data_IF_402092816147
#
_entry.id   IF_402092816147
#
_cell.length_a   1.000
_cell.length_b   1.000
_cell.length_c   1.000
_cell.angle_alpha   90.00
_cell.angle_beta   90.00
_cell.angle_gamma   90.00
#
_symmetry.space_group_name_H-M   'P 1'
#
loop_
_entity.id
_entity.type
_entity.pdbx_description
1 polymer ?
#
# COMPACT_ATOMS: atom_id res chain seq x y z
N UNK A 1 -19.85 16.80 -8.76
CA UNK A 1 -20.91 17.06 -9.48
C UNK A 1 -21.69 15.36 -8.98
N UNK A 2 -21.30 14.39 -9.42
CA UNK A 2 -22.27 13.60 -9.15
C UNK A 2 -22.24 12.74 -8.01
N UNK A 3 -20.91 13.09 -7.22
CA UNK A 3 -20.90 13.02 -5.97
C UNK A 3 -21.71 14.15 -4.54
N UNK A 4 -21.96 15.02 -5.44
CA UNK A 4 -23.04 16.06 -4.86
C UNK A 4 -24.23 15.51 -4.86
N UNK A 5 -24.58 15.44 -6.03
CA UNK A 5 -26.17 15.03 -6.82
C UNK A 5 -26.57 13.39 -5.82
N UNK A 6 -25.75 12.65 -5.50
CA UNK A 6 -25.87 11.44 -4.95
C UNK A 6 -26.65 10.92 -3.40
N UNK A 7 -25.22 12.66 -2.87
CA UNK A 7 -25.61 13.10 -1.53
C UNK A 7 -26.79 13.79 -1.04
N UNK A 8 -27.43 14.65 -2.26
CA UNK A 8 -28.20 15.51 -1.88
C UNK A 8 -29.57 14.79 -2.20
N UNK A 9 -30.01 13.65 -3.15
CA UNK A 9 -30.67 12.59 -3.37
C UNK A 9 -31.03 11.85 -1.95
N UNK A 10 -29.82 11.19 -1.18
CA UNK A 10 -29.99 10.74 -0.15
C UNK A 10 -30.67 11.49 0.33
N UNK A 11 -30.05 12.61 1.10
CA UNK A 11 -30.83 13.55 1.95
C UNK A 11 -32.67 13.44 1.60
N UNK A 12 -32.87 13.97 0.58
CA UNK A 12 -34.05 13.97 0.43
C UNK A 12 -35.21 12.34 0.39
N UNK A 13 -34.15 11.46 0.20
CA UNK A 13 -34.55 10.21 0.19
C UNK A 13 -35.16 10.00 -1.41
N UNK A 14 -34.77 10.48 -2.23
CA UNK A 14 -35.12 10.30 -3.37
C UNK A 14 -33.91 8.96 -4.07
N UNK A 15 -34.37 8.52 -5.32
CA UNK A 15 -33.49 7.99 -6.40
C UNK A 15 -32.66 8.41 -7.22
N UNK A 16 -31.52 8.65 -7.27
CA UNK A 16 -30.52 9.00 -7.32
C UNK A 16 -31.13 8.74 -9.77
N UNK A 17 -31.05 9.58 -10.12
CA UNK A 17 -31.13 9.45 -11.99
C UNK A 17 -29.75 8.82 -12.09
N UNK A 18 -29.68 7.84 -13.09
CA UNK A 18 -28.81 7.12 -13.50
C UNK A 18 -27.66 7.52 -13.09
N UNK A 19 -27.31 6.02 -12.34
CA UNK A 19 -26.53 6.02 -10.61
C UNK A 19 -25.54 5.56 -11.74
N UNK A 20 -25.44 4.73 -12.96
CA UNK A 20 -24.76 4.25 -13.77
C UNK A 20 -23.46 4.94 -14.26
N UNK A 21 -23.95 6.32 -14.33
CA UNK A 21 -23.07 7.18 -14.68
C UNK A 21 -21.81 7.30 -13.77
N UNK A 22 -21.97 7.24 -12.01
CA UNK A 22 -21.10 6.98 -11.33
C UNK A 22 -19.83 6.17 -11.39
N UNK A 23 -20.55 4.71 -11.82
CA UNK A 23 -19.39 3.51 -11.88
C UNK A 23 -18.60 3.91 -13.40
N UNK A 24 -19.40 4.65 -14.86
CA UNK A 24 -18.57 4.69 -15.94
C UNK A 24 -17.83 5.63 -15.84
N UNK A 25 -17.64 7.04 -14.85
CA UNK A 25 -17.00 7.57 -14.81
C UNK A 25 -15.90 7.32 -14.00
N UNK A 26 -16.19 6.41 -13.04
CA UNK A 26 -14.90 6.27 -12.18
C UNK A 26 -14.08 5.38 -12.76
N UNK A 27 -14.61 4.09 -13.60
CA UNK A 27 -13.53 3.30 -14.52
C UNK A 27 -12.81 4.40 -15.62
N UNK A 28 -13.37 5.26 -16.10
CA UNK A 28 -12.71 6.19 -16.74
C UNK A 28 -11.27 6.44 -16.40
N UNK A 29 -11.99 6.82 -15.39
CA UNK A 29 -10.82 7.94 -14.46
C UNK A 29 -9.45 6.99 -14.24
N UNK A 30 -9.96 6.15 -13.83
CA UNK A 30 -8.97 4.62 -13.52
C UNK A 30 -8.08 3.93 -15.06
N UNK A 31 -8.98 4.50 -15.84
CA UNK A 31 -8.35 4.03 -17.38
C UNK A 31 -7.52 4.88 -17.80
N UNK A 32 -7.64 6.36 -17.64
CA UNK A 32 -7.24 7.50 -17.67
C UNK A 32 -5.67 7.60 -16.88
N UNK A 33 -5.88 7.35 -15.63
CA UNK A 33 -4.36 6.94 -14.53
C UNK A 33 -3.74 5.79 -14.81
N UNK A 34 -4.23 4.79 -15.71
CA UNK A 34 -3.52 3.84 -15.87
C UNK A 34 -2.58 3.74 -17.11
N UNK A 35 -3.06 4.38 -17.92
CA UNK A 35 -2.48 4.89 -19.25
C UNK A 35 -1.12 6.08 -19.13
N UNK A 36 -1.72 7.16 -18.05
CA UNK A 36 -0.69 8.27 -17.75
C UNK A 36 0.10 7.50 -16.94
N UNK A 37 -0.09 6.68 -16.12
CA UNK A 37 1.25 5.63 -15.62
C UNK A 37 1.90 5.16 -16.26
N UNK A 38 1.68 4.40 -16.95
CA UNK A 38 1.96 3.54 -17.91
C UNK A 38 3.30 4.57 -19.21
N UNK A 39 2.57 5.11 -19.43
CA UNK A 39 3.27 6.61 -20.42
C UNK A 39 4.83 7.04 -19.56
N UNK A 40 4.67 7.59 -18.33
CA UNK A 40 5.61 8.01 -17.23
C UNK A 40 6.31 6.82 -16.97
N UNK A 41 6.15 5.99 -16.76
CA UNK A 41 7.00 4.45 -16.72
C UNK A 41 7.75 4.37 -17.69
N UNK A 42 7.36 4.75 -19.02
CA UNK A 42 7.90 3.52 -20.26
C UNK A 42 9.31 5.20 -20.29
N UNK A 43 8.54 6.67 -20.17
CA UNK A 43 9.83 8.19 -20.37
C UNK A 43 10.80 7.89 -18.86
N UNK A 44 10.40 7.29 -17.82
CA UNK A 44 11.41 7.22 -16.76
C UNK A 44 12.72 6.05 -17.23
N UNK A 45 12.02 4.97 -17.32
CA UNK A 45 12.76 3.82 -17.94
C UNK A 45 13.96 4.20 -18.84
N UNK A 46 13.25 5.12 -20.39
CA UNK A 46 13.83 5.58 -21.32
C UNK A 46 15.27 6.18 -20.75
N UNK A 47 14.99 6.99 -20.24
CA UNK A 47 15.98 8.09 -19.62
C UNK A 47 17.03 8.25 -18.51
N UNK A 48 16.57 7.34 -17.54
CA UNK A 48 17.05 6.74 -16.44
C UNK A 48 17.71 5.31 -15.54
N UNK A 49 17.01 4.62 -16.60
CA UNK A 49 16.60 3.31 -16.87
C UNK A 49 15.99 2.72 -15.72
N UNK A 50 15.71 3.37 -14.75
CA UNK A 50 14.35 3.40 -13.39
C UNK A 50 13.23 4.18 -13.56
N UNK A 51 12.08 3.33 -12.68
CA UNK A 51 10.85 3.87 -12.23
C UNK A 51 11.60 4.75 -10.76
N UNK A 52 11.01 6.25 -11.29
CA UNK A 52 10.95 7.15 -10.02
C UNK A 52 10.23 7.29 -8.46
N UNK A 53 9.35 6.67 -8.99
CA UNK A 53 8.13 6.36 -8.15
C UNK A 53 8.53 5.53 -7.15
N UNK A 54 7.98 5.33 -6.07
CA UNK A 54 7.81 4.57 -4.81
C UNK A 54 7.80 3.01 -4.86
N UNK A 55 8.63 2.60 -4.35
CA UNK A 55 9.50 1.05 -4.63
C UNK A 55 9.09 0.37 -3.92
N UNK A 56 8.74 -0.78 -3.87
CA UNK A 56 8.34 -1.83 -2.91
C UNK A 56 9.96 -2.49 -2.37
N UNK A 57 10.02 -2.29 -0.76
CA UNK A 57 10.99 -2.69 -0.56
C UNK A 57 10.49 -3.92 0.64
N UNK A 58 11.16 -5.26 0.39
CA UNK A 58 11.31 -6.14 1.56
C UNK A 58 11.48 -5.73 3.11
N UNK A 59 10.41 -5.84 3.73
CA UNK A 59 11.59 -5.44 5.23
C UNK A 59 10.75 -6.32 6.47
N UNK A 60 11.21 -6.12 7.40
CA UNK A 60 10.76 -7.10 8.40
C UNK A 60 10.01 -5.95 9.69
N UNK A 61 8.44 -6.39 10.25
CA UNK A 61 7.64 -5.89 11.06
C UNK A 61 8.42 -5.75 12.29
N UNK A 62 8.13 -5.15 13.13
CA UNK A 62 7.75 -5.55 14.90
C UNK A 62 8.32 -6.68 15.71
N UNK A 63 7.34 -7.50 15.24
CA UNK A 63 7.22 -9.03 15.45
C UNK A 63 8.14 -9.72 14.54
N UNK A 64 8.92 -9.58 13.86
CA UNK A 64 9.81 -10.66 13.17
C UNK A 64 9.37 -10.99 11.92
N UNK A 65 8.29 -10.60 11.35
CA UNK A 65 7.54 -11.06 10.02
C UNK A 65 8.08 -10.27 8.97
N UNK A 66 8.56 -11.12 8.06
CA UNK A 66 8.02 -10.58 6.83
C UNK A 66 7.61 -9.64 6.45
N UNK A 67 6.97 -8.18 5.96
CA UNK A 67 6.63 -7.33 5.25
C UNK A 67 7.06 -6.54 3.86
N UNK A 68 6.41 -6.66 2.99
CA UNK A 68 6.43 -6.10 1.68
C UNK A 68 6.14 -4.22 2.59
N UNK A 69 6.85 -3.32 2.68
CA UNK A 69 7.07 -1.44 2.85
C UNK A 69 7.26 -0.62 1.18
N UNK A 70 6.21 0.03 1.30
CA UNK A 70 6.52 1.23 -0.09
C UNK A 70 7.75 1.99 0.52
N UNK A 71 8.21 2.56 -0.14
CA UNK A 71 9.71 3.59 0.48
C UNK A 71 8.67 5.04 0.52
N UNK A 72 9.06 5.95 0.58
CA UNK A 72 8.83 7.25 1.30
C UNK A 72 9.78 8.24 1.27
N UNK A 73 9.77 9.57 0.83
CA UNK A 73 10.18 10.66 1.19
C UNK A 73 10.71 10.99 2.24
N UNK A 74 11.79 11.47 2.96
CA UNK A 74 12.52 11.68 4.22
C UNK A 74 13.22 13.35 3.95
N UNK A 75 13.21 14.21 4.76
CA UNK A 75 13.99 15.50 4.93
C UNK A 75 15.37 14.96 5.13
N UNK A 76 15.53 14.39 5.85
CA UNK A 76 16.80 13.98 6.84
C UNK A 76 17.63 12.20 6.38
N UNK A 77 18.75 11.73 6.08
CA UNK A 77 19.07 10.33 5.82
C UNK A 77 18.83 9.63 7.04
N UNK A 78 18.28 8.45 6.77
CA UNK A 78 18.19 7.81 7.87
C UNK A 78 19.59 7.20 8.57
N UNK A 79 19.58 7.89 9.55
CA UNK A 79 20.73 7.57 10.46
C UNK A 79 20.61 6.70 11.09
N UNK A 80 21.52 5.39 11.59
CA UNK A 80 21.06 4.66 12.44
C UNK A 80 21.29 5.25 14.21
N UNK A 81 20.28 5.45 13.85
CA UNK A 81 19.62 5.93 15.45
C UNK A 81 19.98 5.28 16.61
N UNK A 82 20.44 4.94 17.67
CA UNK A 82 20.43 4.79 19.09
C UNK A 82 18.77 3.65 19.19
N UNK A 83 17.85 4.13 18.65
CA UNK A 83 16.59 3.96 18.90
C UNK A 83 16.22 2.70 17.40
N UNK A 84 17.07 2.54 16.61
CA UNK A 84 17.39 1.83 15.80
C UNK A 84 18.07 0.64 16.55
N UNK A 85 18.65 0.70 17.02
CA UNK A 85 19.32 -0.48 17.89
C UNK A 85 18.17 -0.98 19.29
N UNK A 86 17.02 -0.08 19.26
CA UNK A 86 15.80 -0.80 20.00
C UNK A 86 14.95 -1.57 19.31
N UNK A 87 15.07 -1.80 17.38
CA UNK A 87 14.24 -2.62 16.88
C UNK A 87 15.28 -3.97 17.03
N UNK A 88 16.53 -4.04 17.16
CA UNK A 88 17.34 -5.33 17.12
C UNK A 88 16.76 -5.93 18.49
N UNK A 89 16.37 -4.70 19.34
CA UNK A 89 15.76 -5.88 21.00
C UNK A 89 14.68 -6.19 21.08
N UNK A 90 14.59 -6.37 19.72
CA UNK A 90 12.48 -6.43 19.77
C UNK A 90 12.38 -8.02 18.81
N UNK A 91 13.80 -8.16 17.92
CA UNK A 91 14.14 -9.14 17.69
C UNK A 91 14.79 -10.93 18.69
N UNK A 92 14.33 -10.50 20.17
CA UNK A 92 14.52 -11.23 21.00
C UNK A 92 14.32 -12.65 21.14
N UNK A 93 15.02 -13.59 21.80
CA UNK A 93 14.82 -14.93 21.89
C UNK A 93 13.00 -15.35 21.54
N UNK A 94 11.97 -14.51 22.28
CA UNK A 94 10.68 -15.11 22.86
C UNK A 94 10.48 -14.71 21.11
N UNK A 95 11.02 -13.73 20.31
CA UNK A 95 10.13 -13.93 19.28
C UNK A 95 10.35 -14.50 18.17
N UNK A 96 11.15 -15.02 18.11
CA UNK A 96 11.97 -16.28 17.16
C UNK A 96 10.96 -17.61 18.16
N UNK A 97 10.70 -18.15 19.18
CA UNK A 97 9.60 -18.75 19.38
C UNK A 97 8.15 -18.87 18.98
N UNK A 98 7.55 -17.54 18.95
CA UNK A 98 6.56 -17.62 18.74
C UNK A 98 6.60 -17.44 16.95
N UNK A 99 7.21 -17.17 16.33
CA UNK A 99 7.75 -17.37 14.74
C UNK A 99 7.53 -18.90 14.63
N UNK A 100 8.18 -19.49 15.65
CA UNK A 100 8.06 -21.12 15.44
C UNK A 100 6.81 -21.49 15.38
N UNK A 101 6.06 -21.12 16.75
CA UNK A 101 4.62 -21.98 17.11
C UNK A 101 3.76 -21.06 16.26
N UNK A 102 3.81 -20.14 15.47
CA UNK A 102 2.76 -19.38 14.59
C UNK A 102 2.92 -20.44 13.56
N UNK A 103 4.24 -20.50 12.97
CA UNK A 103 4.23 -21.81 11.89
C UNK A 103 4.00 -23.05 11.77
N UNK A 104 4.26 -23.77 13.25
CA UNK A 104 3.65 -25.02 13.56
C UNK A 104 2.00 -24.68 13.54
N UNK A 105 1.35 -23.66 13.63
CA UNK A 105 -0.33 -23.20 13.77
C UNK A 105 -0.92 -23.14 12.29
N UNK A 106 0.01 -22.60 11.28
CA UNK A 106 0.13 -22.31 10.10
C UNK A 106 0.20 -23.53 9.64
N UNK A 107 0.72 -24.67 10.12
CA UNK A 107 0.71 -26.03 9.17
C UNK A 107 -0.31 -27.25 9.76
N UNK A 108 -0.76 -26.77 11.05
CA UNK A 108 -1.71 -27.39 11.76
C UNK A 108 -3.02 -27.28 10.80
N UNK A 109 -3.47 -25.91 10.44
CA UNK A 109 -4.68 -25.24 9.90
C UNK A 109 -4.77 -25.76 8.32
N UNK A 110 -3.27 -25.82 8.06
CA UNK A 110 -3.78 -26.51 6.18
C UNK A 110 -3.55 -27.75 6.06
N UNK A 111 -3.43 -28.96 7.44
CA UNK A 111 -4.12 -29.84 7.34
C UNK A 111 -5.72 -29.99 7.82
#
# INVERSE_FOLDING_TARGET
>A
MLMTMEEEHYRCLERMPNSERFEKVEESMENIMYVVQERNQAEALLEDGEWIGPKTVHDVDVLGRPCVRLTSEHTEPRVADKRAQADERMQGEKTIELLRLEREKQMRKRR
#
